data_IF_381005802845
#
_entry.id   IF_381005802845
#
_cell.length_a   1.000
_cell.length_b   1.000
_cell.length_c   1.000
_cell.angle_alpha   90.00
_cell.angle_beta   90.00
_cell.angle_gamma   90.00
#
_symmetry.space_group_name_H-M   'P 1'
#
loop_
_entity.id
_entity.type
_entity.pdbx_description
1 polymer ?
#
# COMPACT_ATOMS: atom_id res chain seq x y z
N UNK A 1 28.99 12.41 6.03
CA UNK A 1 28.32 13.18 6.86
C UNK A 1 27.16 12.59 6.63
N UNK A 2 26.69 11.68 6.56
CA UNK A 2 24.88 10.99 6.94
C UNK A 2 24.64 9.63 6.88
N UNK A 3 24.69 9.72 8.42
CA UNK A 3 24.27 8.83 9.12
C UNK A 3 23.83 9.16 10.68
N UNK A 4 23.53 10.42 10.87
CA UNK A 4 23.45 10.71 11.91
C UNK A 4 21.37 11.22 11.18
N UNK A 5 20.85 10.02 11.78
CA UNK A 5 19.32 9.71 11.92
C UNK A 5 18.46 8.35 11.56
N UNK A 6 19.32 8.03 10.74
CA UNK A 6 18.79 6.12 11.07
C UNK A 6 18.22 5.67 12.62
N UNK A 7 17.05 5.67 13.47
CA UNK A 7 16.73 4.71 14.50
C UNK A 7 18.09 3.78 14.31
N UNK A 8 18.91 3.72 15.76
CA UNK A 8 19.19 2.71 16.24
C UNK A 8 18.55 1.11 16.02
N UNK A 9 18.76 0.16 15.82
CA UNK A 9 17.75 -0.82 16.21
C UNK A 9 17.79 -0.99 17.81
N UNK A 10 16.60 -0.90 18.61
CA UNK A 10 17.17 -0.57 19.75
C UNK A 10 17.48 -2.37 19.75
N UNK A 11 19.09 -2.13 20.94
CA UNK A 11 19.22 -3.71 21.57
C UNK A 11 18.70 -3.73 22.76
N UNK A 12 17.07 -4.48 22.24
CA UNK A 12 16.27 -5.02 23.19
C UNK A 12 15.00 -5.01 23.09
N UNK A 13 14.34 -6.28 23.06
CA UNK A 13 13.24 -6.74 22.63
C UNK A 13 12.90 -7.63 21.62
N UNK A 14 13.47 -7.46 20.51
CA UNK A 14 13.60 -8.09 19.04
C UNK A 14 15.22 -9.09 19.08
N UNK A 15 15.72 -9.47 19.69
CA UNK A 15 17.49 -9.66 19.17
C UNK A 15 17.66 -11.20 19.98
N UNK A 16 17.06 -12.38 19.75
CA UNK A 16 17.49 -13.50 20.35
C UNK A 16 19.57 -13.74 20.08
N UNK A 17 20.35 -13.91 20.56
CA UNK A 17 21.66 -14.38 20.22
C UNK A 17 21.61 -16.16 20.31
N UNK A 18 21.79 -16.76 19.44
CA UNK A 18 21.92 -18.49 18.97
C UNK A 18 22.88 -18.93 19.82
N UNK A 19 23.09 -20.20 19.82
CA UNK A 19 23.89 -20.72 20.49
C UNK A 19 25.23 -21.00 19.94
N UNK A 20 25.42 -20.33 18.88
CA UNK A 20 26.56 -19.84 17.78
C UNK A 20 26.87 -18.55 17.87
N UNK A 21 26.05 -17.74 18.42
CA UNK A 21 26.30 -16.50 19.01
C UNK A 21 26.56 -15.39 18.01
N UNK A 22 25.29 -15.73 17.24
CA UNK A 22 24.48 -15.15 16.08
C UNK A 22 23.21 -14.07 16.28
N UNK A 23 23.12 -13.38 16.16
CA UNK A 23 22.22 -11.92 16.33
C UNK A 23 20.95 -12.67 15.60
N UNK A 24 19.74 -12.98 16.14
CA UNK A 24 18.75 -13.62 15.31
C UNK A 24 18.06 -12.23 15.57
N UNK A 25 17.69 -11.47 14.33
CA UNK A 25 16.46 -10.39 14.53
C UNK A 25 15.09 -10.95 14.35
N UNK A 26 14.37 -10.84 15.20
CA UNK A 26 12.94 -10.61 15.07
C UNK A 26 11.91 -9.97 14.10
N UNK A 27 11.88 -10.59 13.51
CA UNK A 27 11.05 -9.15 12.23
C UNK A 27 9.86 -9.39 12.33
N UNK A 28 9.40 -8.20 13.78
CA UNK A 28 7.84 -8.24 14.22
C UNK A 28 7.35 -6.76 13.44
N UNK A 29 6.05 -6.84 13.44
CA UNK A 29 5.34 -5.91 12.82
C UNK A 29 5.59 -4.43 13.26
N UNK A 30 5.76 -4.24 14.60
CA UNK A 30 6.61 -2.87 15.11
C UNK A 30 7.84 -2.60 14.66
N UNK A 31 8.95 -3.95 14.65
CA UNK A 31 9.73 -3.51 14.40
C UNK A 31 10.03 -2.83 12.18
N UNK A 32 9.42 -3.83 11.78
CA UNK A 32 8.64 -3.22 10.44
C UNK A 32 8.62 -2.02 9.75
N UNK A 33 7.72 -1.56 11.00
CA UNK A 33 6.90 -0.52 10.93
C UNK A 33 8.39 1.18 10.87
N UNK A 34 8.95 0.17 12.04
CA UNK A 34 9.89 1.52 12.27
C UNK A 34 11.09 2.12 11.59
N UNK A 35 11.54 0.97 10.40
CA UNK A 35 12.33 1.35 10.04
C UNK A 35 11.67 2.37 8.82
N UNK A 36 13.05 3.60 8.22
CA UNK A 36 12.91 3.75 7.10
C UNK A 36 12.97 3.50 5.97
N UNK A 37 11.58 3.27 5.17
CA UNK A 37 11.58 2.68 4.25
C UNK A 37 11.40 3.59 3.05
N UNK A 38 11.86 3.08 1.80
CA UNK A 38 11.90 3.87 0.24
C UNK A 38 10.95 3.49 -0.45
N UNK A 39 9.72 3.58 -0.70
CA UNK A 39 9.37 2.76 -2.19
C UNK A 39 9.31 3.50 -3.24
N UNK A 40 10.18 2.97 -4.24
CA UNK A 40 10.91 3.53 -5.95
C UNK A 40 9.63 3.26 -6.56
N UNK A 41 8.55 2.39 -6.47
CA UNK A 41 7.93 2.18 -7.82
C UNK A 41 6.19 1.84 -6.64
N UNK A 42 5.60 2.68 -6.93
CA UNK A 42 4.27 2.88 -6.35
C UNK A 42 3.31 3.25 -7.75
N UNK A 43 2.46 2.81 -8.02
CA UNK A 43 1.46 3.48 -8.85
C UNK A 43 -0.15 4.11 -8.46
N UNK A 44 -0.28 5.49 -7.94
CA UNK A 44 -0.93 6.23 -7.33
C UNK A 44 -2.50 6.17 -7.65
N UNK A 45 -2.75 5.32 -9.27
CA UNK A 45 -4.03 5.14 -9.07
C UNK A 45 -4.18 3.89 -9.21
N UNK A 46 -3.16 2.85 -8.40
CA UNK A 46 -3.67 1.71 -8.17
C UNK A 46 -2.95 1.87 -6.55
N UNK A 47 -2.66 2.55 -5.57
CA UNK A 47 -2.89 2.96 -4.16
C UNK A 47 -4.31 3.94 -3.62
N UNK A 48 -5.39 3.69 -4.54
CA UNK A 48 -6.19 4.46 -3.38
C UNK A 48 -7.06 3.70 -2.64
N UNK A 49 -7.83 4.66 -1.20
CA UNK A 49 -8.42 4.01 -0.53
C UNK A 49 -9.83 4.01 -0.75
N UNK A 50 -10.52 2.42 -0.38
CA UNK A 50 -11.91 2.77 -0.68
C UNK A 50 -12.84 3.85 -0.45
N UNK A 51 -12.88 4.27 0.31
CA UNK A 51 -13.58 5.54 0.90
C UNK A 51 -13.24 6.37 -0.44
N UNK A 52 -12.24 6.95 -0.31
CA UNK A 52 -11.63 8.08 -0.92
C UNK A 52 -12.42 7.93 -2.76
N UNK A 53 -12.43 6.57 -2.81
CA UNK A 53 -12.66 5.93 -4.00
C UNK A 53 -14.75 6.47 -4.29
N UNK A 54 -15.37 6.28 -3.20
CA UNK A 54 -16.83 6.43 -3.35
C UNK A 54 -17.08 7.90 -2.78
N UNK A 55 -16.02 8.54 -2.17
CA UNK A 55 -16.49 9.77 -2.20
C UNK A 55 -16.20 10.76 -3.73
N UNK A 56 -14.90 10.42 -4.24
CA UNK A 56 -14.48 11.27 -5.55
C UNK A 56 -15.66 10.36 -6.55
N UNK A 57 -16.49 9.53 -6.92
CA UNK A 57 -17.33 8.64 -7.45
C UNK A 57 -18.47 9.45 -7.24
N UNK A 58 -18.87 10.06 -6.16
CA UNK A 58 -19.76 10.61 -5.58
C UNK A 58 -20.19 12.56 -6.57
N UNK A 59 -18.78 12.45 -5.70
CA UNK A 59 -18.54 14.63 -6.59
C UNK A 59 -18.55 14.21 -7.68
N UNK A 60 -18.52 13.03 -8.64
CA UNK A 60 -17.90 13.15 -10.11
C UNK A 60 -18.87 12.66 -10.92
N UNK A 61 -20.11 11.86 -9.98
CA UNK A 61 -20.93 11.18 -11.02
C UNK A 61 -20.34 9.31 -11.43
N UNK A 62 -19.20 9.72 -11.01
CA UNK A 62 -18.53 8.19 -11.83
C UNK A 62 -19.52 6.62 -10.97
N UNK A 63 -20.04 6.18 -11.87
CA UNK A 63 -20.52 4.44 -11.51
C UNK A 63 -19.09 3.71 -10.74
N UNK A 64 -19.24 3.37 -9.75
CA UNK A 64 -18.68 2.33 -9.02
C UNK A 64 -19.49 0.52 -8.88
N UNK A 65 -18.64 -0.45 -9.27
CA UNK A 65 -18.89 -1.90 -9.19
C UNK A 65 -19.83 -2.35 -7.64
N UNK A 66 -19.37 -1.55 -6.60
CA UNK A 66 -20.06 -1.46 -5.21
C UNK A 66 -19.80 0.04 -4.41
N UNK A 67 -20.97 -0.06 -3.64
CA UNK A 67 -21.04 1.19 -2.50
C UNK A 67 -20.22 1.12 -1.19
N UNK A 68 -20.01 0.07 -0.89
CA UNK A 68 -19.21 -0.21 0.46
C UNK A 68 -18.22 -0.36 0.32
N UNK A 69 -17.00 0.49 1.27
CA UNK A 69 -15.77 0.36 0.81
C UNK A 69 -14.94 -1.29 1.12
N UNK A 70 -15.55 -2.40 1.63
CA UNK A 70 -15.25 -3.65 2.00
C UNK A 70 -15.08 -4.68 0.89
N UNK A 71 -16.41 -4.20 -0.08
CA UNK A 71 -16.70 -5.08 -1.07
C UNK A 71 -15.71 -4.49 -2.28
N UNK A 72 -16.22 -2.70 -2.21
CA UNK A 72 -14.82 -2.23 -3.18
C UNK A 72 -14.01 -2.47 -3.72
N UNK A 73 -13.03 -2.69 -2.16
CA UNK A 73 -12.01 -2.83 -2.09
C UNK A 73 -11.77 -4.87 -2.43
N UNK A 74 -12.51 -5.58 -2.41
CA UNK A 74 -12.73 -6.66 -3.05
C UNK A 74 -12.51 -6.89 -4.66
N UNK A 75 -14.18 -5.90 -5.11
CA UNK A 75 -13.87 -5.78 -6.17
C UNK A 75 -12.40 -5.23 -7.24
N UNK A 76 -11.97 -4.63 -6.52
CA UNK A 76 -10.54 -4.10 -7.37
C UNK A 76 -9.19 -4.84 -7.06
N UNK A 77 -9.18 -5.59 -6.03
CA UNK A 77 -8.01 -6.78 -6.12
C UNK A 77 -8.33 -7.39 -6.96
N UNK A 78 -7.41 -7.86 -7.30
CA UNK A 78 -6.72 -9.04 -8.12
C UNK A 78 -6.14 -10.20 -7.33
N UNK A 79 -6.96 -11.20 -7.60
CA UNK A 79 -6.35 -12.78 -7.00
C UNK A 79 -5.56 -13.71 -8.17
N UNK A 80 -4.37 -13.78 -8.15
CA UNK A 80 -4.01 -14.16 -9.72
C UNK A 80 -4.42 -13.58 -11.14
N UNK A 81 -3.83 -13.35 -11.36
CA UNK A 81 -3.85 -12.90 -13.22
C UNK A 81 -2.69 -13.56 -13.96
N UNK A 82 -3.61 -14.08 -14.99
CA UNK A 82 -2.82 -14.96 -16.15
C UNK A 82 -1.96 -14.42 -16.94
N UNK A 83 -1.41 -12.93 -17.13
CA UNK A 83 -1.18 -11.96 -17.50
C UNK A 83 -1.14 -10.81 -17.62
N UNK A 84 -0.65 -9.84 -17.66
CA UNK A 84 -0.30 -8.36 -17.36
C UNK A 84 -1.43 -7.65 -18.08
N UNK A 85 -1.98 -8.05 -19.30
CA UNK A 85 -3.20 -7.42 -19.77
C UNK A 85 -4.70 -7.76 -19.11
N UNK A 86 -4.90 -8.88 -18.74
CA UNK A 86 -6.14 -9.19 -17.10
C UNK A 86 -5.85 -8.29 -16.12
N UNK A 87 -4.64 -8.22 -15.57
CA UNK A 87 -4.63 -7.57 -14.47
C UNK A 87 -4.71 -5.80 -14.64
N UNK A 88 -4.07 -5.65 -16.02
CA UNK A 88 -4.84 -3.89 -16.14
C UNK A 88 -6.02 -3.53 -16.05
N UNK A 89 -6.52 -4.32 -16.55
CA UNK A 89 -8.22 -4.04 -16.49
C UNK A 89 -9.09 -3.55 -15.88
N UNK A 90 -8.47 -4.06 -14.30
CA UNK A 90 -8.96 -3.49 -13.17
C UNK A 90 -8.37 -1.94 -12.96
N UNK A 91 -7.59 -1.35 -13.87
CA UNK A 91 -7.73 -0.20 -13.50
C UNK A 91 -8.72 1.13 -14.03
N UNK A 92 -9.88 0.60 -15.19
CA UNK A 92 -10.96 0.94 -15.69
C UNK A 92 -11.57 1.46 -14.41
N UNK A 93 -11.77 0.92 -13.33
CA UNK A 93 -12.62 1.63 -11.93
C UNK A 93 -11.92 2.51 -11.22
N UNK A 94 -10.06 2.95 -11.47
CA UNK A 94 -9.51 3.66 -10.50
C UNK A 94 -9.49 4.92 -11.90
N UNK A 95 -8.96 4.92 -12.83
CA UNK A 95 -8.02 5.94 -13.43
C UNK A 95 -9.43 6.77 -13.69
N UNK A 96 -10.81 6.43 -13.82
CA UNK A 96 -11.81 7.10 -14.15
C UNK A 96 -12.17 8.88 -13.07
N UNK A 97 -11.90 8.52 -11.77
CA UNK A 97 -11.60 9.27 -10.30
C UNK A 97 -10.04 9.73 -10.33
N UNK A 98 -9.79 10.00 -11.37
CA UNK A 98 -8.58 10.83 -11.09
C UNK A 98 -8.06 11.85 -12.36
N UNK A 99 -9.16 12.19 -12.86
CA UNK A 99 -9.32 12.93 -13.75
C UNK A 99 -9.39 14.29 -14.10
N UNK A 100 -9.39 15.09 -12.70
CA UNK A 100 -9.48 16.39 -11.99
C UNK A 100 -8.06 16.69 -11.36
N UNK A 101 -8.20 17.94 -11.30
CA UNK A 101 -6.82 18.28 -10.86
C UNK A 101 -7.19 18.11 -9.04
N UNK A 102 -8.83 18.53 -8.57
CA UNK A 102 -9.13 18.12 -7.34
C UNK A 102 -8.69 17.01 -6.92
N UNK A 103 -9.13 15.99 -7.90
CA UNK A 103 -9.04 14.47 -7.00
C UNK A 103 -7.55 14.01 -7.04
N UNK A 104 -6.58 14.78 -7.53
CA UNK A 104 -4.77 14.39 -7.82
C UNK A 104 -3.96 15.09 -6.44
N UNK A 105 -5.01 15.84 -5.99
CA UNK A 105 -4.55 17.16 -4.99
C UNK A 105 -4.48 16.83 -3.16
#
# INVERSE_FOLDING_TARGET
MFLRGIPRIPRGSGQRIDPAGRCEVLLTRELLRSLPKAELHVHLDGSLRPSTMLELAGDLGVRLPESEPEALAAAVKVSGSGDLVEYLEKFGITLPLMQTPGALE
#
